data_IF_919901117891
#
_entry.id   IF_919901117891
#
_cell.length_a   1.000
_cell.length_b   1.000
_cell.length_c   1.000
_cell.angle_alpha   90.00
_cell.angle_beta   90.00
_cell.angle_gamma   90.00
#
_symmetry.space_group_name_H-M   'P 1'
#
loop_
_entity.id
_entity.type
_entity.pdbx_description
1 polymer ?
#
# COMPACT_ATOMS: atom_id res chain seq x y z
N UNK A 1 65.23 -21.12 22.84
CA UNK A 1 64.18 -20.01 23.29
C UNK A 1 64.22 -18.87 22.67
N UNK A 2 63.03 -18.66 21.78
CA UNK A 2 62.33 -17.70 20.80
C UNK A 2 63.36 -16.52 20.48
N UNK A 3 63.59 -16.55 19.26
CA UNK A 3 63.92 -15.34 18.42
C UNK A 3 62.63 -15.11 17.48
N UNK A 4 62.49 -14.21 16.85
CA UNK A 4 60.83 -13.26 15.76
C UNK A 4 59.82 -12.65 16.58
N UNK A 5 59.97 -11.15 16.73
CA UNK A 5 58.94 -11.14 15.72
C UNK A 5 59.18 -9.10 15.35
N UNK A 6 59.32 -8.77 14.04
CA UNK A 6 59.02 -7.97 13.64
C UNK A 6 57.76 -7.28 13.06
N UNK A 7 57.26 -5.99 13.83
CA UNK A 7 55.91 -5.54 13.46
C UNK A 7 56.18 -3.88 13.74
N UNK A 8 56.82 -3.30 12.82
CA UNK A 8 55.84 -2.22 12.15
C UNK A 8 55.05 -1.13 12.74
N UNK A 9 55.81 0.16 12.14
CA UNK A 9 55.70 1.45 12.46
C UNK A 9 54.08 1.46 11.88
N UNK A 10 53.64 2.93 12.28
CA UNK A 10 52.96 3.83 11.60
C UNK A 10 52.85 4.87 13.19
N UNK A 11 53.00 6.04 12.97
CA UNK A 11 52.52 7.38 13.61
C UNK A 11 52.12 8.26 12.17
N UNK A 12 51.09 8.48 12.11
CA UNK A 12 50.68 9.54 11.86
C UNK A 12 48.69 9.69 11.72
N UNK A 13 49.03 10.56 12.83
CA UNK A 13 47.80 11.10 12.64
C UNK A 13 47.13 12.19 11.94
N UNK A 14 45.87 11.87 11.89
CA UNK A 14 44.71 12.67 10.58
C UNK A 14 44.47 13.61 11.47
N UNK A 15 44.97 14.84 11.25
CA UNK A 15 43.82 15.90 11.23
C UNK A 15 42.83 16.03 11.12
N UNK A 16 42.06 16.40 12.10
CA UNK A 16 40.46 17.03 11.98
C UNK A 16 40.69 18.13 11.10
N UNK A 17 40.43 18.22 9.92
CA UNK A 17 39.71 19.37 9.28
C UNK A 17 38.08 20.15 10.06
N UNK A 18 38.25 20.10 10.23
CA UNK A 18 36.60 21.14 10.66
C UNK A 18 36.51 22.29 9.11
N UNK A 19 35.95 21.72 8.34
CA UNK A 19 34.85 22.64 6.97
C UNK A 19 33.79 23.20 7.68
N UNK A 20 33.64 24.36 8.00
CA UNK A 20 32.60 25.52 8.26
C UNK A 20 32.51 25.87 6.70
N UNK A 21 30.59 25.46 6.26
CA UNK A 21 30.50 26.40 4.89
C UNK A 21 29.50 25.55 4.30
N UNK A 22 28.54 26.02 4.33
CA UNK A 22 27.38 26.76 3.59
C UNK A 22 26.38 26.80 3.74
N UNK A 23 25.59 27.69 4.54
CA UNK A 23 24.37 27.59 4.28
C UNK A 23 23.48 27.86 3.32
N UNK A 24 22.02 27.83 3.56
CA UNK A 24 20.77 27.45 2.43
C UNK A 24 20.55 26.22 2.01
N UNK A 25 19.90 25.44 2.55
CA UNK A 25 18.58 24.87 1.62
C UNK A 25 17.46 24.55 2.96
N UNK A 26 16.71 25.36 3.75
CA UNK A 26 15.49 24.85 4.30
C UNK A 26 14.62 24.98 3.20
N UNK A 27 14.61 23.43 2.47
CA UNK A 27 13.91 23.00 1.80
C UNK A 27 13.20 22.55 2.91
N UNK A 28 11.93 23.32 3.49
CA UNK A 28 10.74 22.27 3.73
C UNK A 28 10.46 20.68 2.74
N UNK A 29 11.23 19.79 2.96
CA UNK A 29 10.45 18.62 2.56
C UNK A 29 9.23 18.86 3.32
N UNK A 30 8.47 19.51 2.49
CA UNK A 30 7.23 19.18 2.41
C UNK A 30 7.36 17.17 2.18
N UNK A 31 7.25 16.89 3.35
CA UNK A 31 6.32 15.37 3.81
C UNK A 31 5.13 15.84 2.94
N UNK A 32 4.88 15.86 1.99
CA UNK A 32 3.80 15.44 1.01
C UNK A 32 2.85 14.16 2.12
N UNK A 33 1.64 14.61 2.84
CA UNK A 33 1.12 13.38 3.33
C UNK A 33 1.20 12.26 2.06
N UNK A 34 1.20 10.94 2.53
CA UNK A 34 1.52 10.02 1.77
C UNK A 34 0.17 10.07 0.64
N UNK A 35 0.44 10.60 -0.20
CA UNK A 35 -0.58 10.94 -1.52
C UNK A 35 -2.12 10.31 -1.03
N UNK A 36 -3.24 11.22 -1.87
CA UNK A 36 -5.08 10.41 -1.82
C UNK A 36 -4.29 8.84 -2.25
N UNK A 37 -4.92 7.97 -1.71
CA UNK A 37 -4.58 6.61 -1.82
C UNK A 37 -5.77 6.29 -2.21
N UNK A 38 -5.42 6.58 -3.52
CA UNK A 38 -6.79 6.72 -4.32
C UNK A 38 -6.35 6.41 -5.65
N UNK A 39 -6.88 5.33 -6.30
CA UNK A 39 -7.11 4.88 -7.76
C UNK A 39 -8.39 5.64 -8.57
N UNK A 40 -7.84 6.14 -9.74
CA UNK A 40 -8.60 7.14 -10.30
C UNK A 40 -9.19 6.32 -11.43
N UNK A 41 -10.48 6.66 -12.36
CA UNK A 41 -11.03 6.49 -13.47
C UNK A 41 -9.97 5.95 -14.24
N UNK A 42 -8.63 6.80 -14.46
CA UNK A 42 -8.17 7.29 -15.74
C UNK A 42 -7.40 5.51 -15.65
N UNK A 43 -6.28 5.24 -14.21
CA UNK A 43 -5.65 4.09 -14.00
C UNK A 43 -6.26 2.85 -14.28
N UNK A 44 -7.73 2.87 -13.97
CA UNK A 44 -8.66 1.90 -14.29
C UNK A 44 -8.87 1.17 -15.72
N UNK A 45 -8.66 2.53 -16.57
CA UNK A 45 -9.28 2.59 -18.01
C UNK A 45 -7.93 2.37 -19.19
N UNK A 46 -6.81 2.09 -18.83
CA UNK A 46 -5.39 1.91 -18.50
C UNK A 46 -5.25 0.40 -18.61
N UNK A 47 -5.83 -0.46 -17.58
CA UNK A 47 -6.29 -1.97 -17.22
C UNK A 47 -7.35 -2.58 -17.77
N UNK A 48 -7.51 -2.84 -18.81
CA UNK A 48 -9.04 -2.68 -19.29
C UNK A 48 -8.82 -4.42 -19.55
N UNK A 49 -10.36 -4.62 -18.94
CA UNK A 49 -10.42 -6.38 -18.76
C UNK A 49 -9.51 -7.10 -17.55
N UNK A 50 -8.83 -6.57 -16.79
CA UNK A 50 -8.34 -6.91 -15.45
C UNK A 50 -9.31 -6.34 -14.34
N UNK A 51 -9.30 -7.77 -13.38
CA UNK A 51 -10.30 -7.46 -12.08
C UNK A 51 -9.97 -6.29 -10.94
N UNK A 52 -10.46 -5.71 -10.75
CA UNK A 52 -10.35 -4.47 -10.31
C UNK A 52 -8.94 -4.71 -9.17
N UNK A 53 -9.06 -5.83 -8.18
CA UNK A 53 -8.48 -5.77 -7.63
C UNK A 53 -6.82 -5.71 -7.45
N UNK A 54 -6.43 -6.48 -9.04
CA UNK A 54 -5.18 -6.39 -10.01
C UNK A 54 -4.58 -4.94 -9.87
N UNK A 55 -5.85 -3.97 -10.25
CA UNK A 55 -5.49 -2.08 -10.40
C UNK A 55 -4.90 -1.90 -9.21
N UNK A 56 -5.60 -2.41 -7.86
CA UNK A 56 -4.90 -1.68 -6.38
C UNK A 56 -3.39 -2.66 -5.78
N UNK A 57 -2.79 -3.66 -7.02
CA UNK A 57 -0.97 -4.04 -6.54
C UNK A 57 -0.54 -3.54 -7.22
N UNK A 58 0.14 -2.99 -6.01
CA UNK A 58 1.55 -2.30 -5.80
C UNK A 58 1.49 -0.57 -5.92
N UNK A 59 -0.29 0.04 -5.70
CA UNK A 59 -1.02 1.39 -5.96
C UNK A 59 -1.25 1.64 -4.51
N UNK A 60 -1.30 0.67 -3.44
CA UNK A 60 -1.24 1.15 -2.05
C UNK A 60 0.05 0.51 -1.25
N UNK A 61 0.66 1.04 -0.11
CA UNK A 61 1.54 0.76 0.43
C UNK A 61 0.73 -0.09 1.39
N UNK A 62 1.50 -1.86 1.45
CA UNK A 62 0.76 -2.77 2.44
C UNK A 62 -0.59 -3.52 2.15
N UNK A 63 -0.89 -3.26 0.59
CA UNK A 63 -1.81 -4.01 -0.09
C UNK A 63 -0.79 -5.10 -0.90
N UNK A 64 -1.80 -6.24 -0.21
CA UNK A 64 -0.93 -7.80 -1.21
C UNK A 64 -2.14 -7.86 -2.10
N UNK A 65 -1.89 -8.20 -2.94
CA UNK A 65 -2.96 -8.72 -4.17
C UNK A 65 -2.32 -9.96 -4.18
N UNK A 66 -3.04 -11.36 -4.15
CA UNK A 66 -2.53 -12.84 -4.81
C UNK A 66 -3.34 -13.19 -4.49
N UNK A 67 -3.09 -14.56 -5.72
CA UNK A 67 -4.05 -15.59 -6.22
C UNK A 67 -4.12 -16.71 -5.12
N UNK A 68 -5.11 -17.46 -5.38
CA UNK A 68 -5.73 -18.45 -4.14
C UNK A 68 -5.84 -19.62 -5.27
N UNK A 69 -5.18 -20.60 -4.53
CA UNK A 69 -5.11 -22.03 -5.36
C UNK A 69 -6.34 -22.67 -6.25
N UNK A 70 -7.65 -22.37 -5.37
CA UNK A 70 -8.80 -21.93 -6.58
C UNK A 70 -8.99 -20.93 -7.91
N UNK A 71 -8.15 -20.02 -8.15
CA UNK A 71 -7.74 -19.95 -9.23
C UNK A 71 -8.39 -18.33 -8.74
N UNK A 72 -8.58 -17.84 -7.60
CA UNK A 72 -9.39 -16.58 -7.36
C UNK A 72 -8.16 -15.68 -6.84
N UNK A 73 -8.71 -14.43 -6.52
CA UNK A 73 -7.71 -13.23 -5.85
C UNK A 73 -7.87 -13.22 -4.16
N UNK A 74 -6.72 -12.50 -3.55
CA UNK A 74 -7.01 -12.70 -2.03
C UNK A 74 -6.13 -11.23 -1.99
N UNK A 75 -7.26 -10.20 -1.57
CA UNK A 75 -6.57 -8.88 -1.26
C UNK A 75 -6.35 -8.72 0.08
N UNK A 76 -5.02 -8.10 0.52
CA UNK A 76 -4.90 -8.16 1.84
C UNK A 76 -4.24 -7.10 2.48
N UNK A 77 -4.56 -6.08 3.56
CA UNK A 77 -4.24 -5.11 3.77
C UNK A 77 -3.84 -5.23 5.14
N UNK A 78 -2.19 -4.42 5.33
CA UNK A 78 -1.32 -4.68 6.42
C UNK A 78 -0.73 -6.20 6.85
N UNK A 79 -0.31 -6.97 5.71
CA UNK A 79 -0.07 -8.07 5.56
C UNK A 79 -0.50 -9.13 7.00
N UNK A 80 -1.73 -9.46 6.90
CA UNK A 80 -2.38 -10.34 8.00
C UNK A 80 -1.59 -11.42 8.29
N UNK A 81 -1.51 -11.72 9.84
CA UNK A 81 -0.42 -12.74 10.08
C UNK A 81 -1.12 -14.20 9.61
N UNK A 82 -2.09 -14.67 8.77
CA UNK A 82 -2.30 -16.46 8.61
C UNK A 82 -2.91 -16.11 7.08
N UNK A 83 -1.88 -16.69 5.98
CA UNK A 83 -2.55 -16.78 4.66
C UNK A 83 -3.77 -17.72 4.74
N UNK A 84 -4.53 -18.20 5.50
CA UNK A 84 -5.85 -19.63 5.80
C UNK A 84 -6.56 -18.72 6.39
N UNK A 85 -6.37 -17.53 7.16
CA UNK A 85 -7.62 -17.17 7.89
C UNK A 85 -8.11 -15.80 7.28
N UNK A 86 -10.06 -16.24 6.99
CA UNK A 86 -10.76 -15.17 6.14
C UNK A 86 -9.94 -13.37 6.84
N UNK A 87 -9.26 -13.31 5.71
CA UNK A 87 -8.08 -11.93 5.82
C UNK A 87 -8.53 -11.28 4.92
N UNK A 88 -9.89 -11.28 4.47
CA UNK A 88 -10.10 -10.45 3.38
C UNK A 88 -10.94 -8.96 3.66
N UNK A 89 -10.57 -8.02 3.11
CA UNK A 89 -10.83 -6.55 3.62
C UNK A 89 -12.38 -6.31 2.95
N UNK A 90 -13.49 -5.70 3.97
CA UNK A 90 -14.58 -5.26 3.63
C UNK A 90 -14.76 -4.46 2.63
N UNK A 91 -15.26 -4.28 1.23
CA UNK A 91 -15.52 -3.93 0.11
C UNK A 91 -16.79 -2.83 0.40
N UNK A 92 -16.53 -1.44 0.13
CA UNK A 92 -17.75 -0.20 0.19
C UNK A 92 -17.69 0.33 -0.91
N UNK A 93 -19.01 0.20 -1.26
CA UNK A 93 -19.58 0.36 -2.38
C UNK A 93 -20.30 1.31 -2.27
N UNK A 94 -20.10 2.77 -2.94
CA UNK A 94 -21.47 3.99 -2.77
C UNK A 94 -21.76 3.68 -0.86
N UNK A 95 -21.09 3.47 -0.02
CA UNK A 95 -21.24 3.12 0.94
C UNK A 95 -22.30 2.22 1.43
N UNK A 96 -22.07 1.04 0.40
CA UNK A 96 -22.85 -0.45 0.71
C UNK A 96 -21.76 -0.73 1.11
N UNK A 97 -21.48 -1.57 2.29
CA UNK A 97 -20.43 -2.72 2.51
C UNK A 97 -20.78 -3.93 1.85
N UNK A 98 -20.36 -4.29 0.85
CA UNK A 98 -20.21 -6.01 0.26
C UNK A 98 -19.36 -6.70 0.48
N UNK A 99 -19.71 -8.27 0.45
CA UNK A 99 -18.72 -9.45 0.90
C UNK A 99 -18.00 -9.59 -0.62
N UNK A 100 -16.76 -9.96 -0.69
CA UNK A 100 -16.37 -9.95 -1.80
C UNK A 100 -17.08 -11.45 -2.56
N UNK A 101 -17.19 -11.92 -3.29
CA UNK A 101 -18.05 -13.06 -4.18
C UNK A 101 -16.82 -13.99 -4.30
N UNK A 102 -17.35 -15.17 -4.81
CA UNK A 102 -16.80 -16.34 -5.06
C UNK A 102 -15.36 -15.89 -5.52
N UNK A 103 -14.39 -16.73 -5.28
CA UNK A 103 -12.74 -16.75 -5.30
C UNK A 103 -12.27 -14.92 -5.20
N UNK A 104 -13.23 -14.20 -4.16
CA UNK A 104 -12.05 -13.22 -3.71
C UNK A 104 -12.59 -11.25 -4.36
N UNK A 105 -13.06 -12.18 -5.94
CA UNK A 105 -13.29 -10.89 -6.98
C UNK A 105 -15.00 -9.94 -6.59
N UNK A 106 -14.44 -8.79 -6.83
CA UNK A 106 -15.62 -8.02 -6.88
C UNK A 106 -16.33 -8.50 -7.99
N UNK A 107 -17.58 -9.27 -7.12
CA UNK A 107 -19.12 -9.19 -8.99
C UNK A 107 -19.81 -8.10 -9.03
N UNK A 108 -20.30 -8.10 -10.33
CA UNK A 108 -21.99 -6.85 -10.15
C UNK A 108 -21.29 -5.58 -10.35
N UNK A 109 -20.05 -5.15 -10.44
CA UNK A 109 -19.21 -3.88 -10.88
C UNK A 109 -18.58 -4.04 -12.37
N UNK A 110 -19.46 -2.84 -12.99
CA UNK A 110 -18.59 -2.63 -13.98
C UNK A 110 -17.12 -1.47 -13.81
N UNK A 111 -15.70 -1.94 -14.23
CA UNK A 111 -14.57 -1.07 -13.89
C UNK A 111 -14.95 0.02 -14.65
N UNK A 112 -16.22 0.31 -15.47
CA UNK A 112 -15.67 1.92 -16.54
C UNK A 112 -16.82 2.80 -15.42
N UNK A 113 -17.86 1.97 -14.75
CA UNK A 113 -18.59 3.03 -13.64
C UNK A 113 -17.90 3.38 -12.56
N UNK A 114 -16.66 2.82 -12.03
CA UNK A 114 -15.78 3.11 -11.24
C UNK A 114 -14.98 4.73 -11.38
N UNK A 115 -15.45 5.60 -10.56
CA UNK A 115 -15.08 7.24 -10.19
C UNK A 115 -13.62 7.04 -9.40
N UNK A 116 -13.88 6.86 -8.77
CA UNK A 116 -12.41 6.37 -7.43
C UNK A 116 -12.50 4.88 -6.69
N UNK A 117 -11.03 4.68 -5.96
CA UNK A 117 -11.07 3.37 -5.37
C UNK A 117 -10.19 3.96 -3.69
N UNK A 118 -10.75 4.01 -2.93
CA UNK A 118 -10.11 4.29 -1.99
C UNK A 118 -9.65 2.99 -0.68
N UNK A 119 -8.29 2.88 -0.28
CA UNK A 119 -8.68 2.25 0.54
C UNK A 119 -7.61 3.09 1.96
N UNK A 120 -8.55 2.03 2.91
CA UNK A 120 -9.18 2.71 4.79
C UNK A 120 -7.58 1.54 5.15
N UNK A 121 -7.21 1.48 5.51
CA UNK A 121 -5.76 1.28 6.95
C UNK A 121 -5.93 1.82 8.35
N UNK A 122 -6.39 3.06 8.40
CA UNK A 122 -6.28 3.38 9.89
C UNK A 122 -7.31 2.83 10.81
N UNK A 123 -7.51 2.59 12.21
CA UNK A 123 -8.47 2.44 12.56
C UNK A 123 -9.18 3.17 12.84
N UNK A 124 -8.80 4.51 13.04
CA UNK A 124 -9.89 6.00 12.51
C UNK A 124 -10.86 5.69 11.55
N UNK A 125 -10.54 5.36 10.27
CA UNK A 125 -11.29 5.15 9.18
C UNK A 125 -11.65 4.07 9.20
N UNK A 126 -11.81 2.86 9.47
CA UNK A 126 -12.37 1.82 9.73
C UNK A 126 -13.31 1.41 10.65
N UNK A 127 -13.19 2.47 11.88
CA UNK A 127 -14.19 2.30 13.01
C UNK A 127 -15.60 2.35 12.86
N UNK A 128 -15.96 3.07 11.59
CA UNK A 128 -17.21 3.59 11.14
C UNK A 128 -17.84 1.92 10.35
N UNK A 129 -17.23 1.02 10.05
CA UNK A 129 -17.16 -0.36 9.64
C UNK A 129 -17.23 -1.23 10.61
N UNK A 130 -17.15 -1.05 12.06
CA UNK A 130 -16.70 -2.08 13.10
C UNK A 130 -15.89 -3.32 12.76
N UNK A 131 -16.50 -4.38 13.34
CA UNK A 131 -15.42 -5.16 13.69
C UNK A 131 -14.94 -5.91 12.17
N UNK A 132 -16.23 -5.75 10.97
CA UNK A 132 -15.88 -6.53 9.49
C UNK A 132 -14.86 -5.12 8.66
N UNK A 133 -14.18 -3.88 9.25
CA UNK A 133 -13.29 -3.22 8.84
C UNK A 133 -12.00 -3.34 9.38
N UNK A 134 -12.09 -4.34 10.91
CA UNK A 134 -10.17 -5.29 11.24
C UNK A 134 -9.38 -5.33 10.17
N UNK A 135 -9.82 -6.24 9.31
CA UNK A 135 -8.88 -6.17 8.05
C UNK A 135 -8.75 -5.13 6.83
N UNK A 136 -9.19 -4.02 7.01
CA UNK A 136 -8.63 -2.67 6.43
C UNK A 136 -10.66 -2.54 5.74
N UNK A 137 -10.68 -1.44 4.82
CA UNK A 137 -11.88 -1.09 4.05
C UNK A 137 -11.24 -0.66 2.99
N UNK A 138 -11.99 -1.34 1.39
CA UNK A 138 -11.79 -0.91 0.29
C UNK A 138 -12.99 -0.09 -0.41
N UNK A 139 -12.85 1.26 -0.41
CA UNK A 139 -14.00 1.86 -0.86
C UNK A 139 -14.22 2.53 -2.28
N UNK A 140 -14.83 1.86 -2.79
CA UNK A 140 -15.28 1.98 -4.09
C UNK A 140 -16.49 3.04 -4.21
N UNK A 141 -16.24 3.94 -4.91
CA UNK A 141 -17.20 4.95 -5.47
C UNK A 141 -17.35 4.95 -7.16
N UNK A 142 -18.40 4.82 -7.17
CA UNK A 142 -18.95 5.00 -9.17
C UNK A 142 -19.36 6.20 -9.45
N UNK A 143 -19.45 6.08 -10.87
CA UNK A 143 -20.03 7.74 -11.13
C UNK A 143 -21.33 7.57 -11.03
N UNK A 144 -21.75 8.38 -10.68
CA UNK A 144 -23.34 9.02 -10.57
C UNK A 144 -23.89 8.85 -12.32
N UNK A 145 -24.88 7.79 -12.57
CA UNK A 145 -25.48 7.74 -13.44
C UNK A 145 -26.09 9.11 -14.07
N UNK A 146 -25.64 10.24 -14.98
CA UNK A 146 -26.00 11.34 -15.19
C UNK A 146 -26.00 12.62 -14.53
N UNK A 147 -24.24 12.88 -14.51
CA UNK A 147 -23.61 14.43 -14.71
C UNK A 147 -22.53 13.96 -15.79
#
# INVERSE_FOLDING_TARGET
>A
MTSLSSRSLLPVGLAVAVVAGCSHASGTRQTSPPGPQTVTSEDIERNPGQPIERVLQGRFAGVEVSRTPDGGIAVRIRGAASFNASTQPLYVVDGVPMQPGPNGSLTGINPYDIESIQVLKDAADTAIYGMRGANGVIVIKTKRPGR
#
